data_IF_936135437632
#
_entry.id   IF_936135437632
#
_cell.length_a   1.000
_cell.length_b   1.000
_cell.length_c   1.000
_cell.angle_alpha   90.00
_cell.angle_beta   90.00
_cell.angle_gamma   90.00
#
_symmetry.space_group_name_H-M   'P 1'
#
loop_
_entity.id
_entity.type
_entity.pdbx_description
1 polymer ?
#
# COMPACT_ATOMS: atom_id res chain seq x y z
N UNK A 1 -13.15 2.83 -4.86
CA UNK A 1 -12.58 2.44 -3.84
C UNK A 1 -10.94 1.93 -4.92
N UNK A 2 -9.96 1.50 -4.76
CA UNK A 2 -8.53 1.82 -5.34
C UNK A 2 -8.06 0.88 -3.96
N UNK A 3 -7.73 -0.38 -4.15
CA UNK A 3 -6.69 -1.56 -3.21
C UNK A 3 -6.01 -2.05 -4.33
N UNK A 4 -4.70 -2.07 -3.44
CA UNK A 4 -3.76 -3.07 -4.70
C UNK A 4 -2.94 -2.31 -5.38
N UNK A 5 -3.43 -0.72 -6.11
CA UNK A 5 -2.57 -0.10 -6.56
C UNK A 5 -2.18 1.09 -6.78
N UNK A 6 -2.05 1.60 -5.51
CA UNK A 6 -1.70 3.12 -5.48
C UNK A 6 0.54 2.72 -5.48
N UNK A 7 0.77 1.44 -4.96
CA UNK A 7 2.26 1.14 -4.92
C UNK A 7 2.88 1.04 -6.61
N UNK A 8 1.70 0.77 -7.37
CA UNK A 8 2.28 0.38 -8.28
C UNK A 8 2.35 1.50 -9.70
N UNK A 9 1.94 3.00 -9.16
CA UNK A 9 1.70 3.87 -9.88
C UNK A 9 3.52 4.88 -9.52
N UNK A 10 3.94 5.60 -10.87
CA UNK A 10 4.82 6.18 -10.41
C UNK A 10 4.40 7.94 -10.41
N UNK A 11 3.60 8.41 -9.86
CA UNK A 11 3.21 9.17 -9.35
C UNK A 11 1.91 9.47 -9.03
N UNK A 12 2.24 9.11 -7.12
CA UNK A 12 0.78 8.53 -6.41
C UNK A 12 0.14 10.20 -6.50
N UNK A 13 0.32 11.17 -6.41
CA UNK A 13 -0.08 12.15 -6.34
C UNK A 13 -1.53 12.51 -7.69
N UNK A 14 -0.36 11.72 -8.64
CA UNK A 14 -1.70 11.97 -9.76
C UNK A 14 -2.75 10.92 -9.85
N UNK A 15 -2.30 9.84 -9.77
CA UNK A 15 -3.38 8.65 -9.03
C UNK A 15 -4.31 9.56 -7.87
N UNK A 16 -4.19 9.84 -6.74
CA UNK A 16 -5.25 10.22 -5.58
C UNK A 16 -6.06 11.43 -6.11
N UNK A 17 -5.03 12.37 -6.80
CA UNK A 17 -6.13 13.11 -7.65
C UNK A 17 -7.24 13.04 -8.60
N UNK A 18 -7.12 11.94 -9.69
CA UNK A 18 -7.74 11.05 -10.54
C UNK A 18 -9.25 10.31 -9.69
N UNK A 19 -8.74 9.39 -8.54
CA UNK A 19 -9.73 9.17 -7.65
C UNK A 19 -10.57 9.87 -7.26
N UNK A 20 -9.71 11.30 -6.13
CA UNK A 20 -11.12 12.33 -6.37
C UNK A 20 -11.85 12.48 -7.50
N UNK A 21 -11.29 12.77 -8.34
CA UNK A 21 -12.25 13.52 -9.75
C UNK A 21 -13.02 13.11 -10.12
N UNK A 22 -12.84 11.35 -10.18
CA UNK A 22 -13.95 10.66 -10.34
C UNK A 22 -14.71 10.69 -9.18
N UNK A 23 -15.44 10.89 -7.97
CA UNK A 23 -15.83 10.75 -6.96
C UNK A 23 -16.83 11.82 -7.30
N UNK A 24 -18.20 12.11 -6.51
CA UNK A 24 -18.98 13.12 -6.81
C UNK A 24 -18.13 13.74 -5.39
N UNK A 25 -18.76 15.09 -4.85
CA UNK A 25 -18.68 16.07 -3.61
C UNK A 25 -19.45 15.35 -2.60
N UNK A 26 -18.96 14.92 -1.48
CA UNK A 26 -19.52 14.11 -0.93
C UNK A 26 -19.25 12.77 -0.51
N UNK A 27 -18.75 12.28 -1.96
CA UNK A 27 -18.40 10.68 -1.95
C UNK A 27 -17.37 10.19 -0.72
N UNK A 28 -17.08 9.09 -0.74
CA UNK A 28 -16.08 8.08 -0.31
C UNK A 28 -14.95 7.43 -1.08
N UNK A 29 -14.39 7.85 -0.70
CA UNK A 29 -12.59 7.13 -0.87
C UNK A 29 -12.38 6.26 -0.13
N UNK A 30 -12.25 4.58 -0.45
CA UNK A 30 -11.87 3.48 -0.02
C UNK A 30 -10.12 3.26 -0.65
N UNK A 31 -9.70 3.53 -0.02
CA UNK A 31 -8.10 3.11 -0.23
C UNK A 31 -7.36 2.13 0.39
N UNK A 32 -6.82 1.25 -0.41
CA UNK A 32 -5.71 0.07 0.37
C UNK A 32 -4.44 -0.01 -0.37
N UNK A 33 -3.30 -0.12 0.39
CA UNK A 33 -2.30 0.15 -0.27
C UNK A 33 -1.18 -0.24 0.42
N UNK A 34 0.24 -0.61 0.18
CA UNK A 34 1.49 -0.74 1.04
C UNK A 34 1.63 0.62 1.72
N UNK A 35 1.99 -0.08 2.78
CA UNK A 35 2.90 0.90 3.92
C UNK A 35 3.71 -0.04 4.37
N UNK A 36 4.65 1.47 5.11
CA UNK A 36 5.78 0.77 6.17
C UNK A 36 5.58 1.28 7.26
N UNK A 37 6.38 0.65 8.55
CA UNK A 37 6.44 1.22 10.01
C UNK A 37 8.20 2.65 9.38
N UNK A 38 7.32 3.61 10.31
CA UNK A 38 7.92 4.42 10.48
C UNK A 38 7.81 5.77 11.39
N UNK A 39 8.04 7.16 10.63
CA UNK A 39 7.98 8.60 10.83
C UNK A 39 7.14 9.12 9.47
N UNK A 40 6.35 10.17 10.09
CA UNK A 40 5.90 10.92 9.38
C UNK A 40 6.85 11.68 8.22
N UNK A 41 6.20 11.72 7.09
CA UNK A 41 8.27 12.12 6.03
C UNK A 41 8.77 10.89 5.27
N UNK A 42 8.36 9.77 5.68
CA UNK A 42 9.46 8.41 5.54
C UNK A 42 8.61 8.26 4.38
N UNK A 43 9.07 7.26 3.48
CA UNK A 43 9.02 6.64 2.23
C UNK A 43 10.00 5.14 1.94
N UNK A 44 9.75 4.21 1.39
CA UNK A 44 10.24 3.25 0.94
C UNK A 44 9.96 3.46 -0.34
N UNK A 45 11.39 3.73 -1.53
CA UNK A 45 11.15 3.28 -2.66
C UNK A 45 12.33 2.25 -3.17
N UNK A 46 11.65 1.20 -3.03
CA UNK A 46 13.01 -0.24 -3.81
C UNK A 46 13.17 -0.06 -4.92
N UNK A 47 14.67 -0.03 -4.92
CA UNK A 47 15.92 0.35 -6.37
C UNK A 47 15.48 -0.61 -7.11
N UNK A 48 15.19 -2.23 -6.99
CA UNK A 48 14.62 -2.83 -7.99
C UNK A 48 13.48 -3.46 -7.79
N UNK A 49 13.41 -4.75 -6.73
CA UNK A 49 12.27 -5.58 -6.71
C UNK A 49 11.90 -5.43 -5.08
N UNK A 50 10.33 -5.64 -5.14
CA UNK A 50 9.96 -5.76 -3.76
C UNK A 50 8.81 -6.80 -3.54
N UNK A 51 9.40 -7.96 -2.57
CA UNK A 51 8.14 -9.18 -2.22
C UNK A 51 8.15 -9.91 -3.60
N UNK A 52 9.62 -9.80 -4.52
CA UNK A 52 9.28 -10.09 -6.25
C UNK A 52 9.01 -8.70 -7.47
N UNK A 53 8.13 -8.25 -6.86
CA UNK A 53 7.16 -6.85 -7.76
C UNK A 53 8.18 -6.34 -8.36
N UNK A 54 8.54 -6.48 -9.72
CA UNK A 54 9.15 -5.30 -10.43
C UNK A 54 8.76 -3.73 -10.95
N UNK A 55 7.52 -3.55 -10.60
CA UNK A 55 6.82 -2.38 -10.88
C UNK A 55 6.06 -1.46 -9.33
N UNK A 56 7.29 -1.58 -8.62
CA UNK A 56 6.87 -0.79 -7.47
C UNK A 56 7.55 0.49 -6.91
N UNK A 57 7.06 1.67 -6.80
CA UNK A 57 7.73 2.45 -6.42
C UNK A 57 7.24 3.32 -5.61
N UNK A 58 6.25 3.25 -4.51
CA UNK A 58 6.26 4.48 -3.28
C UNK A 58 5.53 3.62 -2.73
N UNK A 59 5.80 3.28 -0.83
CA UNK A 59 5.51 2.18 0.06
C UNK A 59 5.91 3.67 1.17
N UNK A 60 4.97 4.28 1.22
CA UNK A 60 4.68 5.43 2.57
C UNK A 60 4.33 5.08 3.75
N UNK A 61 5.07 5.37 4.93
CA UNK A 61 4.29 4.91 5.91
C UNK A 61 2.76 6.05 6.17
N UNK A 62 1.87 5.35 7.12
CA UNK A 62 0.91 5.49 7.60
C UNK A 62 0.29 7.27 7.63
N UNK A 63 1.18 7.52 8.61
CA UNK A 63 1.03 9.06 8.56
C UNK A 63 1.31 10.09 7.20
N UNK A 64 2.44 9.21 6.27
CA UNK A 64 2.42 10.27 5.44
C UNK A 64 1.52 9.69 4.18
N UNK A 65 0.72 8.96 4.32
CA UNK A 65 -0.01 8.54 3.43
C UNK A 65 -1.45 9.19 3.37
N UNK A 66 -1.57 9.09 5.23
CA UNK A 66 -2.62 10.58 5.33
C UNK A 66 -2.29 11.76 5.20
N UNK A 67 -1.10 12.59 5.10
CA UNK A 67 -0.84 13.75 4.82
C UNK A 67 -0.46 13.79 3.55
N UNK A 68 -0.78 13.11 2.35
CA UNK A 68 -0.78 13.28 1.03
C UNK A 68 -2.31 12.98 0.34
N UNK A 69 -3.17 12.02 1.04
CA UNK A 69 -4.71 11.75 1.06
C UNK A 69 -4.67 13.70 1.58
N UNK A 70 -4.75 14.38 2.24
CA UNK A 70 -5.37 15.89 2.95
C UNK A 70 -4.58 16.53 1.79
N UNK A 71 -3.29 16.70 1.25
CA UNK A 71 -2.72 17.16 0.05
C UNK A 71 -3.07 17.21 -0.96
N UNK A 72 -3.77 15.84 -1.45
CA UNK A 72 -4.76 15.47 -2.72
C UNK A 72 -5.75 16.46 -2.45
N UNK A 73 -6.51 16.89 -2.11
CA UNK A 73 -7.60 18.11 -1.36
C UNK A 73 -8.76 16.69 -0.79
N UNK A 74 -8.28 15.31 -0.06
CA UNK A 74 -9.75 14.74 0.32
C UNK A 74 -9.63 15.48 1.82
N UNK A 75 -10.96 15.67 2.22
CA UNK A 75 -11.16 15.75 3.73
C UNK A 75 -11.34 14.61 4.29
N UNK A 76 -10.75 14.71 5.64
CA UNK A 76 -11.01 13.53 7.31
C UNK A 76 -10.24 12.05 6.47
N UNK A 77 -9.31 12.25 6.24
CA UNK A 77 -8.59 10.86 6.11
C UNK A 77 -8.43 10.31 7.34
N UNK A 78 -9.11 9.15 7.51
CA UNK A 78 -9.18 8.10 9.25
C UNK A 78 -8.84 6.75 8.30
N UNK A 79 -7.69 6.22 9.23
CA UNK A 79 -7.46 5.20 9.29
C UNK A 79 -8.34 4.01 9.67
N UNK A 80 -8.43 3.00 9.20
CA UNK A 80 -9.45 2.26 9.55
C UNK A 80 -8.98 0.90 9.99
N UNK A 81 -7.70 0.35 8.69
CA UNK A 81 -7.12 -1.15 9.25
C UNK A 81 -5.45 -0.51 8.95
N UNK A 82 -4.69 -1.34 9.92
CA UNK A 82 -3.35 -1.45 9.52
C UNK A 82 -3.12 -3.12 9.92
N UNK A 83 -2.56 -3.90 8.48
CA UNK A 83 -2.07 -5.23 9.00
C UNK A 83 -1.46 -5.82 8.35
N UNK A 84 -0.30 -6.55 8.55
CA UNK A 84 0.82 -7.80 8.23
C UNK A 84 0.33 -8.46 7.77
N UNK A 85 0.63 -8.37 6.08
CA UNK A 85 -0.64 -9.90 5.40
C UNK A 85 0.54 -10.68 5.81
N UNK A 86 -0.42 -11.51 6.43
CA UNK A 86 0.07 -13.39 6.74
C UNK A 86 0.15 -14.18 5.44
N UNK A 87 1.05 -15.48 5.69
CA UNK A 87 0.97 -16.09 4.75
C UNK A 87 -0.53 -17.00 5.04
N UNK A 88 -1.15 -17.03 6.36
CA UNK A 88 -2.44 -17.27 6.11
C UNK A 88 -3.75 -16.33 5.44
N UNK A 89 -3.41 -15.25 4.90
CA UNK A 89 -4.04 -14.59 4.39
C UNK A 89 -3.69 -15.15 2.70
N UNK A 90 -2.49 -14.65 2.55
CA UNK A 90 -1.89 -15.04 0.75
C UNK A 90 -0.97 -16.28 0.83
N UNK A 91 -1.34 -17.22 0.33
CA UNK A 91 -0.75 -18.69 -0.11
C UNK A 91 -1.28 -19.35 -1.41
N UNK A 92 -0.22 -19.88 -1.88
CA UNK A 92 -0.55 -20.56 -2.77
C UNK A 92 -1.72 -21.54 -2.56
N UNK A 93 -3.00 -22.17 -3.50
CA UNK A 93 -3.59 -23.60 -3.48
C UNK A 93 -3.70 -23.95 -4.76
N UNK A 94 -4.88 -25.06 -4.83
CA UNK A 94 -4.63 -25.67 -6.04
C UNK A 94 -5.27 -24.78 -7.21
N UNK A 95 -5.99 -23.81 -6.47
CA UNK A 95 -6.06 -23.09 -8.26
C UNK A 95 -4.92 -21.99 -8.30
N UNK A 96 -4.32 -21.64 -7.42
CA UNK A 96 -3.23 -21.13 -7.48
C UNK A 96 -1.96 -21.19 -7.23
N UNK A 97 -1.42 -22.06 -8.29
CA UNK A 97 -0.13 -22.89 -7.96
C UNK A 97 1.30 -22.00 -8.12
N UNK A 98 1.08 -20.92 -8.55
CA UNK A 98 2.22 -20.37 -8.58
C UNK A 98 3.01 -19.57 -7.33
N UNK A 99 4.33 -19.62 -6.89
CA UNK A 99 5.14 -18.71 -5.74
C UNK A 99 3.72 -17.56 -5.25
N UNK A 100 3.74 -17.75 -4.22
CA UNK A 100 3.12 -16.41 -3.06
C UNK A 100 3.76 -16.56 -2.14
N UNK A 101 3.14 -14.98 -0.95
CA UNK A 101 4.19 -14.79 -0.02
C UNK A 101 4.87 -15.41 1.08
N UNK A 102 5.00 -16.70 0.82
CA UNK A 102 5.94 -17.09 1.57
C UNK A 102 7.10 -17.49 0.92
N UNK A 103 7.26 -17.32 -0.48
CA UNK A 103 8.39 -17.58 -1.56
C UNK A 103 8.94 -16.34 -1.42
N UNK A 104 8.46 -15.26 -1.42
CA UNK A 104 8.62 -13.98 -1.20
C UNK A 104 9.12 -13.42 0.03
N UNK A 105 9.16 -14.11 0.92
CA UNK A 105 10.01 -13.34 2.37
C UNK A 105 11.29 -14.06 2.62
N UNK A 106 11.68 -13.60 3.62
CA UNK A 106 13.07 -14.19 3.55
C UNK A 106 13.14 -15.30 4.60
N UNK A 107 13.74 -16.19 4.65
CA UNK A 107 13.37 -17.68 5.36
C UNK A 107 14.22 -17.69 6.71
N UNK A 108 15.13 -16.95 6.82
CA UNK A 108 15.52 -16.75 8.01
C UNK A 108 14.83 -15.24 8.87
N UNK A 109 14.06 -14.66 8.45
CA UNK A 109 13.30 -13.89 9.01
C UNK A 109 12.39 -13.80 8.53
N UNK A 110 11.02 -13.47 9.06
CA UNK A 110 9.85 -13.50 7.94
C UNK A 110 9.54 -11.99 7.97
N UNK A 111 9.62 -11.14 8.88
CA UNK A 111 9.59 -9.72 8.94
C UNK A 111 10.02 -8.78 7.86
N UNK A 112 10.89 -9.32 6.77
CA UNK A 112 11.68 -8.83 6.06
C UNK A 112 10.96 -9.98 4.60
N UNK A 113 11.21 -9.02 2.86
CA UNK A 113 11.45 -9.34 2.04
C UNK A 113 12.53 -10.24 1.88
N UNK A 114 12.08 -11.10 0.80
CA UNK A 114 13.73 -11.77 -0.06
C UNK A 114 14.66 -10.78 -0.27
N UNK A 115 14.37 -9.25 -0.24
CA UNK A 115 14.90 -8.47 -1.31
C UNK A 115 15.80 -7.80 0.23
N UNK A 116 15.59 -8.14 1.30
CA UNK A 116 15.73 -7.25 2.81
C UNK A 116 15.32 -6.24 3.33
N UNK A 117 14.26 -5.77 2.59
CA UNK A 117 13.06 -4.82 2.66
C UNK A 117 11.78 -5.10 3.58
N UNK A 118 11.17 -4.32 4.74
CA UNK A 118 10.26 -5.14 5.56
C UNK A 118 9.09 -5.34 4.55
N UNK A 119 8.77 -6.48 5.18
CA UNK A 119 7.32 -7.67 4.79
C UNK A 119 6.53 -6.67 4.54
N UNK A 120 5.33 -7.04 3.91
CA UNK A 120 4.60 -6.13 2.89
C UNK A 120 2.97 -6.18 4.29
N UNK A 121 2.77 -4.68 4.41
CA UNK A 121 2.01 -4.18 5.26
C UNK A 121 1.42 -3.54 4.71
N UNK A 122 -0.10 -3.80 4.83
CA UNK A 122 -0.80 -2.87 3.90
C UNK A 122 -1.80 -2.04 5.31
N UNK A 123 -2.03 -0.68 4.70
CA UNK A 123 -2.87 0.27 5.61
C UNK A 123 -4.60 0.25 4.90
N UNK A 124 -5.68 0.95 5.44
CA UNK A 124 -6.96 1.13 4.62
C UNK A 124 -7.17 2.34 5.21
N UNK A 125 -7.39 3.32 4.23
CA UNK A 125 -7.51 4.33 4.67
C UNK A 125 -9.53 4.89 4.09
N UNK A 126 -10.44 5.69 4.84
CA UNK A 126 -11.21 6.30 4.22
C UNK A 126 -11.41 7.84 4.04
N UNK A 127 -11.56 8.63 2.62
CA UNK A 127 -11.78 9.64 2.84
C UNK A 127 -12.59 10.61 2.41
N UNK A 128 -12.92 11.39 2.11
CA UNK A 128 -14.40 12.52 1.84
C UNK A 128 -13.92 13.30 0.66
N UNK A 129 -14.35 13.00 -0.41
CA UNK A 129 -14.55 14.55 -1.32
C UNK A 129 -14.99 15.23 -1.14
N UNK A 130 -14.41 16.77 -1.04
CA UNK A 130 -15.18 17.86 -0.43
C UNK A 130 -16.14 18.52 -1.33
#
# INVERSE_FOLDING_TARGET
FSMGILYHRRSPFDHLIALRDSLRTGGQLVLETLVIEGKAGEVLVPEGRYSKMGNVWFIPTVATLEAWLKKAGFKSPTLIDVSQTSTDEQRSTDWMTFHSLAEFLNSDDPSQTIEGYPAPRRATFIAEKP
#
